data_IF_736135553678
#
_entry.id   IF_736135553678
#
_cell.length_a   1.000
_cell.length_b   1.000
_cell.length_c   1.000
_cell.angle_alpha   90.00
_cell.angle_beta   90.00
_cell.angle_gamma   90.00
#
_symmetry.space_group_name_H-M   'P 1'
#
loop_
_entity.id
_entity.type
_entity.pdbx_description
1 polymer ?
#
# COMPACT_ATOMS: atom_id res chain seq x y z
N UNK A 1 12.37 15.01 20.54
CA UNK A 1 10.77 14.96 21.39
C UNK A 1 10.14 13.59 20.75
N UNK A 2 10.45 12.37 21.96
CA UNK A 2 9.96 10.82 21.49
C UNK A 2 8.88 11.10 22.30
N UNK A 3 7.61 10.32 21.55
CA UNK A 3 6.66 10.26 22.19
C UNK A 3 6.57 8.57 21.96
N UNK A 4 6.79 7.68 22.95
CA UNK A 4 6.23 6.62 23.68
C UNK A 4 5.27 6.70 23.75
N UNK A 5 3.98 6.24 24.22
CA UNK A 5 3.03 6.32 24.74
C UNK A 5 2.34 4.52 24.40
N UNK A 6 2.81 3.64 25.03
CA UNK A 6 2.31 2.97 25.91
C UNK A 6 1.67 2.78 27.01
N UNK A 7 0.36 2.07 26.87
CA UNK A 7 -0.58 1.30 27.98
C UNK A 7 -1.80 1.61 27.00
N UNK A 8 -2.34 0.26 27.14
CA UNK A 8 -2.88 -0.75 27.49
C UNK A 8 -4.73 -0.48 27.35
N UNK A 9 -5.51 -1.84 26.79
CA UNK A 9 -5.60 -3.09 27.03
C UNK A 9 -6.78 -3.92 26.32
N UNK A 10 -6.40 -5.27 26.13
CA UNK A 10 -7.16 -5.96 25.59
C UNK A 10 -8.77 -6.12 24.34
N UNK A 11 -8.30 -6.65 23.60
CA UNK A 11 -9.61 -7.47 22.82
C UNK A 11 -9.79 -8.73 23.14
N UNK A 12 -10.25 -9.90 23.78
CA UNK A 12 -10.33 -10.75 24.14
C UNK A 12 -9.70 -11.45 22.45
N UNK A 13 -9.17 -12.82 22.96
CA UNK A 13 -9.18 -14.20 22.33
C UNK A 13 -10.52 -14.55 21.32
N UNK A 14 -10.39 -14.58 20.17
CA UNK A 14 -11.10 -14.94 19.10
C UNK A 14 -10.08 -15.78 17.88
N UNK A 15 -10.10 -17.60 18.08
CA UNK A 15 -9.17 -17.94 17.17
C UNK A 15 -9.70 -18.36 16.10
N UNK A 16 -9.77 -17.74 14.82
CA UNK A 16 -10.10 -17.72 12.88
C UNK A 16 -9.51 -19.09 12.88
N UNK A 17 -10.47 -20.46 12.74
CA UNK A 17 -9.54 -21.50 12.60
C UNK A 17 -9.23 -21.65 10.84
N UNK A 18 -8.30 -22.07 10.29
CA UNK A 18 -8.10 -22.58 9.20
C UNK A 18 -7.01 -21.24 8.22
N UNK A 19 -6.18 -22.24 7.62
CA UNK A 19 -5.73 -23.27 7.13
C UNK A 19 -4.27 -23.26 7.30
N UNK A 20 -3.93 -24.61 7.47
CA UNK A 20 -2.20 -25.00 7.66
C UNK A 20 -2.43 -24.71 5.69
N UNK A 21 -0.92 -24.09 5.33
CA UNK A 21 -0.57 -24.12 3.87
C UNK A 21 0.55 -25.66 3.41
N UNK A 22 0.44 -26.51 2.76
CA UNK A 22 0.74 -27.37 2.66
C UNK A 22 2.35 -27.50 2.73
N UNK A 23 2.56 -28.62 3.46
CA UNK A 23 3.92 -28.91 3.56
C UNK A 23 4.82 -27.79 4.31
N UNK A 24 4.96 -28.14 5.46
CA UNK A 24 5.96 -27.42 6.58
C UNK A 24 6.79 -28.94 6.87
N UNK A 25 7.84 -29.13 6.19
CA UNK A 25 8.98 -30.51 7.11
C UNK A 25 9.53 -28.85 8.10
N UNK A 26 9.90 -29.86 9.27
CA UNK A 26 10.52 -29.07 10.14
C UNK A 26 12.04 -28.93 10.47
N UNK A 27 12.42 -27.83 9.70
CA UNK A 27 13.43 -27.56 9.67
C UNK A 27 14.07 -25.96 8.92
N UNK A 28 13.34 -24.96 9.79
CA UNK A 28 13.37 -23.63 9.04
C UNK A 28 13.34 -22.28 10.06
N UNK A 29 14.25 -22.82 11.22
CA UNK A 29 14.47 -21.01 12.02
C UNK A 29 15.24 -20.56 11.69
N UNK A 30 15.77 -20.53 10.69
CA UNK A 30 16.49 -19.27 9.64
C UNK A 30 16.25 -18.38 8.84
N UNK A 31 14.63 -18.79 7.92
CA UNK A 31 14.42 -18.28 7.18
C UNK A 31 13.79 -16.69 7.37
N UNK A 32 13.63 -16.55 9.06
CA UNK A 32 13.09 -15.46 9.33
C UNK A 32 13.97 -13.80 9.24
N UNK A 33 15.70 -14.40 8.76
CA UNK A 33 16.12 -13.74 8.79
C UNK A 33 16.40 -12.96 7.82
N UNK A 34 16.38 -13.80 7.03
CA UNK A 34 16.33 -13.41 5.13
C UNK A 34 14.97 -12.06 4.43
N UNK A 35 13.51 -12.38 5.30
CA UNK A 35 12.75 -12.11 4.96
C UNK A 35 12.69 -10.53 5.07
N UNK A 36 13.60 -9.75 5.79
CA UNK A 36 14.07 -8.83 6.23
C UNK A 36 14.67 -8.07 5.20
N UNK A 37 15.62 -8.35 4.53
CA UNK A 37 16.31 -7.85 3.55
C UNK A 37 16.22 -7.71 1.68
N UNK A 38 14.68 -8.29 1.75
CA UNK A 38 14.00 -7.98 0.54
C UNK A 38 13.56 -6.23 0.42
N UNK A 39 14.06 -6.16 -0.59
CA UNK A 39 14.20 -4.36 -0.85
C UNK A 39 12.04 -4.26 -1.03
N UNK A 40 11.72 -3.37 0.20
CA UNK A 40 10.00 -3.23 0.19
C UNK A 40 9.83 -2.49 -1.00
N UNK A 41 8.46 -2.28 -1.08
CA UNK A 41 7.62 -1.33 -2.16
C UNK A 41 7.96 0.18 -1.92
N UNK A 42 8.74 0.45 -2.82
CA UNK A 42 9.52 1.91 -3.11
C UNK A 42 8.84 2.68 -3.87
N UNK A 43 8.23 3.77 -3.74
CA UNK A 43 8.16 4.97 -4.57
C UNK A 43 9.11 5.46 -5.06
N UNK A 44 9.41 5.63 -6.30
CA UNK A 44 10.45 6.13 -6.83
C UNK A 44 10.75 7.88 -6.50
N UNK A 45 11.69 8.01 -6.47
CA UNK A 45 12.30 9.69 -5.76
C UNK A 45 11.96 10.67 -7.16
N UNK A 46 11.16 9.90 -7.95
CA UNK A 46 11.18 11.35 -9.78
C UNK A 46 9.18 11.54 -8.96
N UNK A 47 9.17 11.79 -7.47
CA UNK A 47 8.06 12.55 -7.27
C UNK A 47 7.74 13.88 -7.49
N UNK A 48 6.71 13.92 -8.67
CA UNK A 48 7.03 14.93 -9.32
C UNK A 48 5.78 16.06 -8.70
N UNK A 49 6.44 17.44 -8.02
CA UNK A 49 5.14 18.49 -7.94
C UNK A 49 4.47 18.73 -9.03
N UNK A 50 3.22 18.57 -9.27
CA UNK A 50 2.16 18.67 -10.47
C UNK A 50 1.55 19.85 -10.22
N UNK A 51 1.31 21.15 -10.76
CA UNK A 51 0.74 22.29 -10.69
C UNK A 51 -0.11 22.33 -12.44
N UNK A 52 -1.07 22.27 -11.81
CA UNK A 52 -2.10 22.86 -12.92
C UNK A 52 -3.06 24.07 -12.93
N UNK A 53 -3.20 24.51 -13.76
CA UNK A 53 -4.57 25.62 -14.15
C UNK A 53 -5.63 25.31 -13.60
N UNK A 54 -6.70 26.06 -13.34
CA UNK A 54 -7.65 25.76 -12.12
C UNK A 54 -9.09 25.65 -13.51
N UNK A 55 -9.73 24.51 -13.87
CA UNK A 55 -10.24 23.76 -14.65
C UNK A 55 -9.80 22.99 -15.45
N UNK A 56 -8.42 22.78 -15.82
CA UNK A 56 -7.28 21.70 -16.82
C UNK A 56 -7.51 20.72 -15.34
N UNK A 57 -7.31 19.39 -16.23
CA UNK A 57 -7.18 18.12 -15.83
C UNK A 57 -5.94 18.21 -14.84
N UNK A 58 -5.57 17.85 -14.28
CA UNK A 58 -3.72 17.21 -13.43
C UNK A 58 -3.60 15.77 -13.11
N UNK A 59 -2.59 15.21 -13.96
CA UNK A 59 -2.13 14.19 -13.79
C UNK A 59 -1.41 13.42 -12.46
N UNK A 60 -1.28 12.68 -11.99
CA UNK A 60 -0.69 13.05 -10.81
C UNK A 60 0.28 11.28 -10.76
N UNK A 61 1.63 11.77 -11.22
CA UNK A 61 2.36 10.06 -11.77
C UNK A 61 2.70 9.16 -10.13
N UNK A 62 2.57 8.13 -10.38
CA UNK A 62 2.92 7.07 -9.50
C UNK A 62 4.09 6.10 -9.96
N UNK A 63 4.88 5.72 -9.17
CA UNK A 63 5.86 4.98 -9.79
C UNK A 63 6.33 3.91 -8.51
N UNK A 64 6.14 3.06 -8.34
CA UNK A 64 6.30 2.38 -7.38
C UNK A 64 6.85 1.18 -7.97
N UNK A 65 8.73 0.60 -7.11
CA UNK A 65 9.63 -0.21 -7.29
C UNK A 65 9.32 -1.13 -6.48
N UNK A 66 9.06 -2.63 -6.60
CA UNK A 66 9.21 -3.85 -5.70
C UNK A 66 7.46 -4.14 -5.29
N UNK A 67 6.85 -3.83 -5.69
CA UNK A 67 5.21 -3.90 -5.00
C UNK A 67 5.07 -5.65 -4.58
N UNK A 68 5.10 -6.05 -5.44
CA UNK A 68 4.63 -7.55 -4.91
C UNK A 68 3.37 -7.67 -5.08
N UNK A 69 3.12 -8.46 -4.34
CA UNK A 69 1.34 -8.41 -3.68
C UNK A 69 0.65 -7.60 -3.14
N UNK A 70 1.42 -6.56 -2.89
CA UNK A 70 0.31 -5.15 -2.20
C UNK A 70 -0.11 -4.05 -3.18
N UNK A 71 -0.43 -3.61 -3.18
CA UNK A 71 -1.54 -1.94 -4.10
C UNK A 71 -1.02 -1.13 -3.53
N UNK A 72 -1.17 0.09 -4.55
CA UNK A 72 -0.92 1.06 -4.27
C UNK A 72 -2.53 1.62 -4.27
N UNK A 73 -2.59 2.75 -2.91
CA UNK A 73 -3.97 3.55 -2.85
C UNK A 73 -3.60 5.44 -3.15
N UNK A 74 -4.53 5.90 -3.76
CA UNK A 74 -4.46 7.20 -3.63
C UNK A 74 -5.18 7.94 -2.55
N UNK A 75 -4.59 8.27 -1.62
CA UNK A 75 -4.92 9.26 -0.54
C UNK A 75 -4.71 10.53 -0.37
N UNK A 76 -5.88 11.31 -0.39
CA UNK A 76 -5.80 12.70 -0.62
C UNK A 76 -5.57 13.19 0.89
N UNK A 77 -4.31 13.92 1.00
CA UNK A 77 -3.74 14.61 2.10
C UNK A 77 -4.53 15.37 3.39
N UNK A 78 -5.46 15.50 3.10
CA UNK A 78 -5.92 16.74 4.07
C UNK A 78 -6.98 16.21 4.95
N UNK A 79 -8.05 15.65 4.12
CA UNK A 79 -8.72 14.58 5.17
C UNK A 79 -8.72 13.35 5.22
N UNK A 80 -7.36 12.44 4.86
CA UNK A 80 -7.08 11.02 4.80
C UNK A 80 -8.05 9.85 4.05
N UNK A 81 -8.88 10.92 3.43
CA UNK A 81 -10.37 10.14 2.44
C UNK A 81 -8.98 9.13 1.43
N UNK A 82 -9.89 8.27 1.12
CA UNK A 82 -9.37 7.37 -0.03
C UNK A 82 -9.86 7.60 -1.13
N UNK A 83 -9.22 7.60 -2.21
CA UNK A 83 -9.97 8.61 -3.54
C UNK A 83 -10.10 7.21 -4.55
N UNK A 84 -8.70 6.26 -4.60
CA UNK A 84 -8.92 5.03 -5.70
C UNK A 84 -8.15 4.12 -4.73
N UNK A 85 -7.86 2.89 -4.88
CA UNK A 85 -7.17 1.16 -4.71
C UNK A 85 -6.78 0.59 -5.85
N UNK A 86 -5.39 0.67 -5.96
CA UNK A 86 -5.30 -0.40 -7.61
C UNK A 86 -5.95 0.60 -8.44
N UNK A 87 -6.64 -0.10 -9.47
CA UNK A 87 -7.32 0.50 -10.54
C UNK A 87 -9.18 0.63 -10.12
N UNK A 88 -9.26 0.57 -9.41
CA UNK A 88 -10.91 1.14 -8.45
C UNK A 88 -10.76 2.21 -8.19
N UNK A 89 -11.94 3.30 -8.37
CA UNK A 89 -11.74 4.48 -7.58
C UNK A 89 -13.39 4.34 -6.92
N UNK A 90 -12.56 4.58 -5.58
CA UNK A 90 -13.66 4.42 -4.63
C UNK A 90 -14.41 5.68 -4.20
N UNK A 91 -13.90 7.08 -4.61
CA UNK A 91 -14.02 8.61 -4.20
C UNK A 91 -15.76 8.55 -5.79
N UNK A 92 -16.76 9.14 -4.87
CA UNK A 92 -17.96 9.39 -5.93
C UNK A 92 -17.95 10.30 -6.66
N UNK A 93 -16.53 11.18 -6.26
CA UNK A 93 -16.20 12.37 -6.92
C UNK A 93 -15.86 12.57 -8.43
N UNK A 94 -16.94 12.45 -9.37
CA UNK A 94 -16.71 11.97 -11.02
C UNK A 94 -15.02 12.68 -11.48
N UNK A 95 -14.35 13.73 -11.02
CA UNK A 95 -13.20 14.05 -11.54
C UNK A 95 -11.86 13.64 -11.26
N UNK A 96 -12.14 12.41 -10.31
CA UNK A 96 -10.93 11.42 -10.14
C UNK A 96 -10.94 10.36 -10.80
N UNK A 97 -10.43 10.00 -11.47
CA UNK A 97 -9.91 8.58 -12.17
C UNK A 97 -8.75 8.12 -12.26
N UNK A 98 -8.49 6.80 -11.95
CA UNK A 98 -6.95 6.30 -12.06
C UNK A 98 -6.96 5.68 -13.53
N UNK A 99 -5.77 5.94 -13.93
CA UNK A 99 -5.13 5.47 -15.56
C UNK A 99 -3.72 4.63 -14.86
N UNK A 100 -3.81 3.04 -14.90
CA UNK A 100 -3.28 2.10 -14.53
C UNK A 100 -2.48 1.33 -15.98
N UNK A 101 -1.45 1.98 -16.77
CA UNK A 101 -1.17 1.50 -17.83
C UNK A 101 -0.69 -0.41 -18.02
N UNK A 102 -1.24 -0.56 -18.70
CA UNK A 102 -1.40 -2.45 -18.89
C UNK A 102 0.41 -2.82 -18.91
N UNK A 103 1.40 -2.17 -19.01
CA UNK A 103 2.67 -2.10 -19.24
C UNK A 103 3.34 -2.31 -17.69
N UNK A 104 2.69 -2.31 -16.55
CA UNK A 104 2.99 -2.22 -15.35
C UNK A 104 2.73 -3.15 -15.07
N UNK A 105 1.53 -4.51 -15.13
CA UNK A 105 1.36 -5.78 -14.79
C UNK A 105 2.56 -6.45 -14.21
N UNK A 106 2.49 -7.46 -13.62
CA UNK A 106 1.51 -8.20 -12.75
C UNK A 106 2.94 -8.89 -11.47
#
# INVERSE_FOLDING_TARGET
MQMCVVLALTCLSVPVHAQPAAGVLESDSQWWQGWHEMPGPAVTREQVNVTAVAGQTASLPCRVMNLGDRTVSWIRTQDSAVLAVDRTTITSDPRFSVNHPEETED
#
